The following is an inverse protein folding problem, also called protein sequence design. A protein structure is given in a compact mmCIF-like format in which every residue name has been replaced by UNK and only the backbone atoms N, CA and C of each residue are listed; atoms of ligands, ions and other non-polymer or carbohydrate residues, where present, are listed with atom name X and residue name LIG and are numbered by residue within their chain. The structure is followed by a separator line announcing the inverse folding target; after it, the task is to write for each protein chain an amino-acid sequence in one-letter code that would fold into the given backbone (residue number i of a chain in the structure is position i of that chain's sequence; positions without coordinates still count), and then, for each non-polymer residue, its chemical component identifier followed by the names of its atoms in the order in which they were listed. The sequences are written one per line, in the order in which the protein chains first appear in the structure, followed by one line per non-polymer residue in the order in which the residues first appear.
data_IF_257248284527
#
_entry.id   IF_257248284527
#
_cell.length_a   1.000
_cell.length_b   1.000
_cell.length_c   1.000
_cell.angle_alpha   90.00
_cell.angle_beta   90.00
_cell.angle_gamma   90.00
#
_symmetry.space_group_name_H-M   'P 1'
#
loop_
_entity.id
_entity.type
_entity.pdbx_description
1 polymer ?
#
# COMPACT_ATOMS: atom_id res chain seq x y z
N UNK A 1 27.39 -11.52 -5.87
CA UNK A 1 27.78 -10.50 -6.15
C UNK A 1 27.51 -9.35 -6.21
N UNK A 2 26.38 -8.88 -6.97
CA UNK A 2 24.86 -7.84 -7.20
C UNK A 2 24.80 -7.72 -5.59
N UNK A 3 24.29 -8.69 -4.54
CA UNK A 3 23.87 -8.54 -3.17
C UNK A 3 25.47 -7.90 -2.46
N UNK A 4 26.47 -7.79 -2.51
CA UNK A 4 27.68 -7.51 -1.71
C UNK A 4 28.05 -6.03 -2.03
N UNK A 5 27.56 -6.00 -3.60
CA UNK A 5 27.18 -4.26 -3.77
C UNK A 5 26.68 -3.56 -3.67
N UNK A 6 25.38 -3.95 -3.50
CA UNK A 6 23.96 -3.31 -2.69
C UNK A 6 24.54 -3.21 -1.26
N UNK A 7 25.06 -4.08 -0.09
CA UNK A 7 25.43 -4.10 1.31
C UNK A 7 26.56 -3.32 0.91
N UNK A 8 27.75 -3.21 0.38
CA UNK A 8 28.68 -2.05 0.49
C UNK A 8 28.13 -0.87 0.50
N UNK A 9 27.27 -0.82 -0.56
CA UNK A 9 26.54 0.85 -1.04
C UNK A 9 25.86 1.58 0.04
N UNK A 10 25.25 0.66 0.59
CA UNK A 10 24.42 0.93 2.01
C UNK A 10 25.54 0.92 2.82
N UNK A 11 26.50 -0.06 3.44
CA UNK A 11 27.53 0.50 4.23
C UNK A 11 28.12 1.74 4.51
N UNK A 12 28.20 2.53 2.80
CA UNK A 12 28.72 3.53 2.59
C UNK A 12 27.51 4.37 2.90
N UNK A 13 26.30 4.52 3.37
CA UNK A 13 25.27 4.99 3.64
C UNK A 13 25.18 6.44 2.28
N UNK A 14 25.23 5.54 1.37
CA UNK A 14 24.57 5.74 -0.28
C UNK A 14 22.71 5.99 -0.12
N UNK A 15 22.21 5.32 0.69
CA UNK A 15 20.63 5.69 0.24
C UNK A 15 20.02 6.42 1.63
N UNK A 16 20.82 6.82 2.05
CA UNK A 16 20.23 7.91 3.28
C UNK A 16 19.55 8.61 3.16
N UNK A 17 20.45 10.05 2.11
CA UNK A 17 19.89 10.93 1.46
C UNK A 17 19.04 11.13 0.70
N UNK A 18 17.69 11.71 0.39
CA UNK A 18 16.69 11.46 -0.54
C UNK A 18 17.20 12.04 -1.83
N UNK A 19 17.90 12.49 -1.81
CA UNK A 19 18.34 13.22 -3.49
C UNK A 19 19.04 12.22 -4.34
N UNK A 20 20.14 10.88 -3.56
CA UNK A 20 20.67 10.27 -3.97
C UNK A 20 20.10 8.79 -4.29
N UNK A 21 19.23 8.55 -2.77
CA UNK A 21 18.65 7.51 -2.60
C UNK A 21 17.91 6.47 -3.53
N UNK A 22 17.17 7.60 -4.22
CA UNK A 22 15.86 7.62 -5.08
C UNK A 22 16.89 6.71 -6.38
N UNK A 23 17.78 7.43 -6.91
CA UNK A 23 18.60 7.10 -8.29
C UNK A 23 19.56 5.75 -8.08
N UNK A 24 19.69 5.62 -6.51
CA UNK A 24 20.75 4.79 -6.08
C UNK A 24 19.52 3.40 -6.53
N UNK A 25 18.62 3.08 -5.75
CA UNK A 25 17.76 2.27 -5.54
C UNK A 25 17.25 2.03 -7.02
N UNK A 26 17.00 2.84 -7.73
CA UNK A 26 16.14 2.97 -8.87
C UNK A 26 17.13 2.22 -9.84
N UNK A 27 18.69 2.18 -10.16
CA UNK A 27 19.50 1.13 -10.52
C UNK A 27 19.55 0.06 -10.34
N UNK A 28 19.66 -0.84 -9.11
CA UNK A 28 19.36 -1.62 -8.51
C UNK A 28 17.93 -2.85 -8.94
N UNK A 29 16.79 -1.88 -8.34
CA UNK A 29 15.88 -2.04 -8.99
C UNK A 29 15.44 -2.43 -10.62
N UNK A 30 15.97 -2.03 -10.86
CA UNK A 30 15.96 -2.06 -12.58
C UNK A 30 16.54 -3.23 -13.05
N UNK A 31 17.90 -3.74 -12.16
CA UNK A 31 18.81 -4.54 -12.72
C UNK A 31 18.40 -6.23 -12.19
N UNK A 32 17.73 -5.67 -11.17
CA UNK A 32 17.88 -7.28 -9.95
C UNK A 32 16.33 -7.09 -9.83
N UNK A 33 15.21 -5.95 -9.71
CA UNK A 33 14.06 -6.39 -9.49
C UNK A 33 13.74 -6.86 -8.68
N UNK A 34 12.67 -8.14 -7.81
CA UNK A 34 12.54 -8.79 -7.08
C UNK A 34 13.84 -8.79 -5.39
N UNK A 35 14.84 -9.16 -6.46
CA UNK A 35 15.93 -9.72 -5.23
C UNK A 35 16.29 -8.21 -4.52
N UNK A 36 16.21 -6.73 -5.32
CA UNK A 36 16.17 -6.36 -4.69
C UNK A 36 14.79 -5.66 -3.32
N UNK A 37 13.48 -5.83 -3.44
CA UNK A 37 12.59 -5.73 -2.84
C UNK A 37 11.14 -6.41 -3.38
N UNK A 38 11.03 -7.29 -2.95
CA UNK A 38 9.69 -8.57 -3.21
C UNK A 38 8.68 -8.13 -2.75
N UNK A 39 8.95 -7.62 -1.44
CA UNK A 39 7.34 -7.37 -0.61
C UNK A 39 8.06 -6.29 0.39
N UNK A 40 7.01 -5.18 0.40
CA UNK A 40 7.01 -3.92 1.53
C UNK A 40 6.52 -3.77 2.53
N UNK A 41 6.58 -3.94 3.71
CA UNK A 41 6.06 -3.64 4.70
C UNK A 41 5.65 -1.80 4.96
N UNK A 42 4.68 -1.44 4.87
CA UNK A 42 4.56 -0.01 5.42
C UNK A 42 3.52 0.35 6.69
N UNK A 43 3.32 -1.09 6.98
CA UNK A 43 1.86 -0.52 7.83
C UNK A 43 2.11 0.12 9.36
N UNK A 44 1.29 1.00 9.38
CA UNK A 44 1.29 2.15 10.19
C UNK A 44 2.21 3.35 10.16
N UNK A 45 3.03 3.45 8.81
CA UNK A 45 3.71 3.68 8.95
C UNK A 45 3.57 5.25 7.60
N UNK A 46 2.41 6.18 7.93
CA UNK A 46 2.60 7.07 7.06
C UNK A 46 3.32 8.69 6.85
N UNK A 47 4.11 8.08 7.75
CA UNK A 47 5.36 9.14 7.79
C UNK A 47 6.01 9.11 7.36
N UNK A 48 6.45 7.76 7.11
CA UNK A 48 7.73 6.76 6.01
C UNK A 48 7.08 7.03 4.88
N UNK A 49 5.97 6.54 4.46
CA UNK A 49 5.34 7.07 2.88
C UNK A 49 5.48 8.25 2.46
N UNK A 50 5.06 8.84 3.58
CA UNK A 50 4.97 10.35 2.99
C UNK A 50 6.38 11.35 2.76
N UNK A 51 7.38 10.55 3.51
CA UNK A 51 8.83 11.52 3.09
C UNK A 51 9.76 10.35 2.58
N UNK A 52 9.56 9.05 2.38
CA UNK A 52 10.32 8.69 1.22
C UNK A 52 9.41 8.24 -0.21
N UNK A 53 8.57 8.52 -0.02
CA UNK A 53 7.63 8.64 -1.44
C UNK A 53 8.07 8.45 -2.95
N UNK A 54 9.28 9.19 -3.33
CA UNK A 54 9.83 9.04 -4.24
C UNK A 54 10.83 7.80 -4.05
N UNK A 55 11.54 7.53 -3.00
CA UNK A 55 12.66 5.99 -2.85
C UNK A 55 11.72 5.19 -3.28
N UNK A 56 10.19 4.72 -2.63
CA UNK A 56 9.46 3.92 -2.89
C UNK A 56 9.08 3.45 -3.94
N UNK A 57 8.66 4.55 -4.75
CA UNK A 57 8.00 4.61 -6.16
C UNK A 57 9.16 3.67 -7.09
N UNK A 58 10.15 3.85 -6.70
CA UNK A 58 11.68 2.96 -7.23
C UNK A 58 11.48 1.53 -7.36
N UNK A 59 10.60 0.98 -6.09
CA UNK A 59 10.87 -0.48 -6.35
C UNK A 59 9.37 -1.31 -7.23
N UNK A 60 10.04 -1.82 -8.30
CA UNK A 60 8.90 -2.04 -9.71
C UNK A 60 8.92 -3.31 -9.56
N UNK A 61 8.89 -4.15 -8.74
CA UNK A 61 8.84 -5.86 -8.91
C UNK A 61 8.36 -6.24 -7.29
N UNK A 62 7.13 -5.05 -6.43
CA UNK A 62 6.84 -5.63 -5.27
C UNK A 62 5.98 -6.62 -6.19
N UNK A 63 5.63 -8.08 -5.25
CA UNK A 63 4.50 -8.74 -5.36
C UNK A 63 3.88 -8.72 -3.56
N UNK A 64 4.44 -8.11 -2.96
CA UNK A 64 3.44 -7.90 -1.53
C UNK A 64 3.64 -6.35 -1.16
N UNK A 65 2.44 -5.45 -1.16
CA UNK A 65 2.86 -4.43 -0.44
C UNK A 65 1.57 -4.13 0.66
N UNK A 66 2.06 -4.02 2.00
CA UNK A 66 1.30 -3.67 2.82
C UNK A 66 1.54 -2.17 3.05
N UNK A 67 -0.23 -1.27 2.83
CA UNK A 67 0.11 -0.14 3.14
C UNK A 67 -1.31 0.13 4.51
N UNK A 68 -1.37 -1.13 5.24
CA UNK A 68 -2.40 -1.18 6.07
C UNK A 68 -2.03 0.41 7.26
N UNK A 69 -2.95 1.03 7.49
CA UNK A 69 -2.95 2.22 8.63
C UNK A 69 -2.28 3.18 7.96
N UNK A 70 -1.88 3.79 6.71
CA UNK A 70 -0.69 4.34 5.95
C UNK A 70 -1.81 6.04 6.04
N UNK A 71 -3.08 5.87 6.31
CA UNK A 71 -3.97 7.47 6.54
C UNK A 71 -3.65 7.65 5.02
N UNK A 72 -4.16 7.19 3.76
CA UNK A 72 -4.22 7.60 2.89
C UNK A 72 -5.48 8.25 2.08
N UNK A 73 -6.74 8.00 2.94
CA UNK A 73 -8.17 8.92 2.52
C UNK A 73 -8.32 8.62 0.96
N UNK A 74 -8.94 9.19 0.61
CA UNK A 74 -9.51 9.37 -1.20
C UNK A 74 -9.22 9.76 -2.03
N UNK A 75 -7.66 10.83 -1.89
CA UNK A 75 -7.20 11.88 -2.62
C UNK A 75 -5.64 11.18 -2.59
N UNK A 76 -5.00 10.23 -1.90
CA UNK A 76 -3.31 10.20 -2.07
C UNK A 76 -3.00 10.27 -3.42
N UNK A 77 -1.98 10.63 -3.75
CA UNK A 77 -0.91 10.81 -4.77
C UNK A 77 -0.49 8.74 -5.37
N UNK A 78 -0.69 8.43 -4.16
CA UNK A 78 0.10 6.82 -4.33
C UNK A 78 -0.56 6.04 -5.18
N UNK A 79 -2.41 6.50 -5.11
CA UNK A 79 -2.81 5.99 -6.20
C UNK A 79 -2.54 5.79 -7.44
N UNK A 80 -1.78 7.01 -7.93
CA UNK A 80 -1.35 6.92 -9.41
C UNK A 80 0.02 5.82 -9.57
N UNK A 81 0.31 5.46 -8.67
CA UNK A 81 1.34 4.41 -8.43
C UNK A 81 1.22 3.34 -7.95
N UNK A 82 0.10 2.85 -6.88
CA UNK A 82 0.07 1.55 -7.64
C UNK A 82 -0.99 0.85 -8.41
N UNK A 83 -1.44 1.86 -9.17
CA UNK A 83 -2.20 1.75 -10.76
C UNK A 83 -1.07 1.63 -12.21
N UNK A 84 -0.06 2.26 -11.56
CA UNK A 84 0.80 2.25 -12.48
C UNK A 84 1.29 0.85 -13.47
N UNK A 85 2.39 0.96 -13.85
CA UNK A 85 3.74 -0.48 -14.34
C UNK A 85 4.48 -0.78 -13.42
N UNK A 86 4.99 0.00 -12.54
CA UNK A 86 5.47 -0.53 -11.55
C UNK A 86 5.05 -0.87 -10.64
N UNK A 87 3.89 -1.10 -10.41
CA UNK A 87 2.95 -2.27 -9.84
C UNK A 87 2.26 -3.22 -10.44
N UNK A 88 2.52 -3.92 -11.44
CA UNK A 88 2.40 -4.89 -12.61
C UNK A 88 2.36 -5.88 -12.13
N UNK A 89 3.54 -6.19 -11.00
CA UNK A 89 3.79 -7.63 -10.39
C UNK A 89 2.70 -7.62 -9.21
N UNK A 90 2.30 -6.81 -8.35
CA UNK A 90 1.21 -7.25 -7.49
C UNK A 90 0.23 -7.84 -7.14
N UNK A 91 0.75 -8.96 -6.04
CA UNK A 91 -0.10 -9.99 -6.03
C UNK A 91 -1.19 -9.78 -4.40
N UNK A 92 -0.55 -9.10 -3.52
CA UNK A 92 -1.25 -9.05 -2.65
C UNK A 92 -1.16 -7.77 -2.06
N UNK A 93 -2.30 -7.06 -1.49
CA UNK A 93 -2.37 -5.45 -1.36
C UNK A 93 -3.33 -5.34 -0.18
N UNK A 94 -1.92 -4.71 1.15
CA UNK A 94 -3.21 -4.29 1.86
C UNK A 94 -2.98 -3.02 2.37
N UNK A 95 -4.76 -2.14 2.21
CA UNK A 95 -4.85 -0.76 2.18
C UNK A 95 -6.53 -0.91 3.30
N UNK A 96 -6.25 -1.50 4.62
CA UNK A 96 -7.00 -1.34 5.34
C UNK A 96 -6.65 -0.24 6.15
N UNK A 97 -7.77 0.12 7.06
CA UNK A 97 -7.15 1.01 7.78
C UNK A 97 -6.79 2.42 7.26
N UNK A 98 -7.90 3.27 6.25
CA UNK A 98 -6.51 4.23 5.27
C UNK A 98 -7.71 5.47 5.22
N UNK A 99 -8.87 5.19 6.15
CA UNK A 99 -10.17 6.10 5.65
C UNK A 99 -10.22 6.23 4.33
N UNK A 100 -10.64 5.42 4.19
CA UNK A 100 -11.12 5.25 2.17
C UNK A 100 -12.37 5.18 2.45
N UNK A 101 -13.00 6.33 1.39
CA UNK A 101 -14.36 6.02 1.47
C UNK A 101 -14.51 5.19 0.05
N UNK A 102 -15.90 5.55 -0.21
CA UNK A 102 -16.49 4.15 -1.82
C UNK A 102 -16.01 5.66 -2.93
N UNK A 103 -15.50 6.66 -2.61
CA UNK A 103 -14.50 7.85 -3.74
C UNK A 103 -13.19 7.60 -3.93
N UNK A 104 -12.69 7.28 -2.63
CA UNK A 104 -11.29 6.44 -2.97
C UNK A 104 -10.89 5.52 -3.40
N UNK A 105 -12.38 4.40 -3.10
CA UNK A 105 -11.77 2.90 -4.07
C UNK A 105 -12.18 3.20 -5.73
N UNK A 106 -13.29 4.29 -6.00
CA UNK A 106 -13.48 4.27 -7.61
C UNK A 106 -12.00 4.84 -8.06
N UNK A 107 -11.76 5.97 -7.46
CA UNK A 107 -10.17 6.54 -8.24
C UNK A 107 -9.46 5.59 -7.71
N UNK A 108 -9.21 4.61 -6.86
CA UNK A 108 -8.03 3.47 -7.37
C UNK A 108 -8.32 2.24 -8.13
N UNK A 109 -9.39 2.24 -8.54
CA UNK A 109 -9.91 1.29 -9.87
C UNK A 109 -10.47 2.00 -10.82
N UNK A 110 -10.46 3.46 -10.76
CA UNK A 110 -10.43 4.44 -12.11
C UNK A 110 -9.70 3.82 -13.60
N UNK A 111 -8.45 3.79 -13.17
CA UNK A 111 -7.40 3.45 -14.20
C UNK A 111 -7.56 1.84 -15.10
N UNK A 112 -8.05 0.68 -14.30
CA UNK A 112 -8.31 -0.24 -14.41
C UNK A 112 -9.40 -0.89 -15.13
N UNK A 113 -10.79 0.51 -14.61
CA UNK A 113 -12.17 0.26 -15.26
C UNK A 113 -12.04 0.81 -16.53
N UNK A 114 -11.21 1.65 -16.70
CA UNK A 114 -11.25 2.86 -17.86
C UNK A 114 -10.19 2.30 -18.69
N UNK A 115 -8.74 2.79 -18.40
CA UNK A 115 -7.75 2.39 -19.14
C UNK A 115 -7.27 0.56 -19.28
N UNK A 116 -7.97 0.26 -18.51
CA UNK A 116 -7.49 -1.41 -18.41
C UNK A 116 -5.88 -2.26 -17.83
N UNK A 117 -5.64 -1.03 -16.95
CA UNK A 117 -4.43 -0.78 -16.74
C UNK A 117 -3.83 -1.03 -15.28
N UNK A 118 -3.20 -1.56 -14.52
CA UNK A 118 -2.93 -1.54 -12.77
C UNK A 118 -3.52 -2.75 -12.45
N UNK A 119 -2.66 -3.44 -11.38
CA UNK A 119 -3.34 -4.46 -10.52
C UNK A 119 -3.52 -5.69 -11.44
N UNK A 120 -3.11 -5.71 -12.57
CA UNK A 120 -3.63 -7.24 -13.40
C UNK A 120 -3.43 -8.76 -12.55
N UNK A 121 -2.15 -8.47 -11.93
CA UNK A 121 -2.28 -9.82 -10.79
C UNK A 121 -2.46 -10.08 -9.82
N UNK A 122 -3.24 -9.19 -9.26
CA UNK A 122 -3.78 -8.81 -7.68
C UNK A 122 -4.80 -9.85 -7.13
N UNK A 123 -4.43 -10.86 -6.47
CA UNK A 123 -5.45 -12.16 -6.30
C UNK A 123 -5.43 -11.28 -4.37
N UNK A 124 -5.16 -10.86 -3.84
CA UNK A 124 -5.75 -10.86 -2.19
C UNK A 124 -5.53 -9.30 -2.07
N UNK A 125 -6.80 -8.57 -1.47
CA UNK A 125 -7.45 -7.31 -1.38
C UNK A 125 -7.59 -7.01 -0.22
N UNK A 126 -6.70 -6.23 1.00
CA UNK A 126 -7.41 -6.28 1.78
C UNK A 126 -8.04 -4.46 2.09
N UNK A 127 -9.16 -4.30 2.15
CA UNK A 127 -9.86 -3.11 2.61
C UNK A 127 -10.71 -2.85 3.43
N UNK A 128 -10.24 -3.79 4.90
CA UNK A 128 -10.78 -4.09 6.17
C UNK A 128 -11.07 -2.62 6.82
N UNK A 129 -11.70 -2.12 7.71
CA UNK A 129 -11.50 -0.72 8.57
C UNK A 129 -11.51 0.58 7.38
N UNK A 130 -12.10 0.41 6.37
CA UNK A 130 -12.31 1.27 6.05
C UNK A 130 -13.75 1.83 5.67
N UNK A 131 -14.43 2.95 5.38
CA UNK A 131 -16.09 3.41 5.63
C UNK A 131 -16.08 3.16 3.98
N UNK A 132 -16.37 2.28 3.60
CA UNK A 132 -16.86 1.41 2.22
C UNK A 132 -18.61 0.60 2.54
N UNK A 133 -19.19 1.11 1.42
CA UNK A 133 -20.29 0.91 1.17
C UNK A 133 -20.76 -0.52 0.31
N UNK A 134 -22.17 -0.67 0.45
CA UNK A 134 -22.10 -1.93 -0.73
C UNK A 134 -21.74 -1.15 -1.91
N UNK A 135 -22.27 0.05 -2.00
CA UNK A 135 -21.94 0.89 -3.30
C UNK A 135 -20.46 1.07 -3.90
N UNK A 136 -19.64 0.89 -3.37
CA UNK A 136 -18.41 0.96 -3.49
C UNK A 136 -17.73 -0.64 -3.95
N UNK A 137 -18.10 -1.49 -3.39
CA UNK A 137 -18.14 -3.17 -3.85
C UNK A 137 -18.10 -3.28 -5.17
N UNK A 138 -18.92 -2.43 -5.81
CA UNK A 138 -19.05 -2.36 -6.96
C UNK A 138 -18.10 -2.53 -7.73
N UNK A 139 -17.06 -1.52 -8.00
CA UNK A 139 -15.78 -1.13 -8.64
C UNK A 139 -15.11 -2.02 -8.14
N UNK A 140 -15.04 -3.25 -7.83
CA UNK A 140 -13.70 -4.41 -7.31
C UNK A 140 -13.97 -5.12 -8.50
N UNK A 141 -15.17 -4.70 -9.18
CA UNK A 141 -15.71 -6.09 -10.37
C UNK A 141 -14.45 -6.39 -11.56
N UNK A 142 -13.41 -4.95 -11.71
CA UNK A 142 -12.38 -4.95 -12.23
C UNK A 142 -11.76 -6.11 -12.53
N UNK A 143 -11.23 -6.21 -11.30
CA UNK A 143 -10.45 -7.09 -10.47
C UNK A 143 -10.43 -8.58 -11.57
N UNK A 144 -9.79 -9.04 -12.09
CA UNK A 144 -10.06 -10.59 -13.24
C UNK A 144 -9.32 -11.64 -12.56
N UNK A 145 -8.09 -11.12 -11.53
CA UNK A 145 -7.43 -12.54 -11.06
C UNK A 145 -7.62 -12.33 -8.73
N UNK A 146 -8.74 -11.73 -8.61
CA UNK A 146 -8.60 -11.18 -6.72
C UNK A 146 -9.49 -12.95 -6.82
N UNK A 147 -8.74 -13.40 -5.51
CA UNK A 147 -9.38 -14.71 -5.14
C UNK A 147 -9.85 -14.35 -3.51
N UNK A 148 -9.19 -13.18 -2.62
CA UNK A 148 -9.09 -13.33 -1.81
C UNK A 148 -9.57 -11.35 -1.29
N UNK A 149 -10.85 -10.80 -0.49
CA UNK A 149 -10.95 -9.99 -0.07
C UNK A 149 -11.57 -9.98 1.60
N UNK A 150 -10.88 -8.70 1.93
CA UNK A 150 -10.95 -8.37 3.36
C UNK A 150 -11.94 -7.43 3.42
N UNK A 151 -13.07 -7.07 3.59
CA UNK A 151 -13.77 -6.25 4.09
C UNK A 151 -14.58 -6.11 4.96
N UNK A 152 -13.92 -6.70 5.87
CA UNK A 152 -14.45 -6.38 7.86
C UNK A 152 -14.19 -5.41 8.04
N UNK A 153 -15.01 -4.74 9.29
CA UNK A 153 -15.18 -3.45 9.64
C UNK A 153 -15.17 -2.57 8.92
N UNK A 154 -16.11 -2.71 7.85
CA UNK A 154 -16.38 -1.26 7.01
C UNK A 154 -17.76 -1.34 7.24
N UNK A 155 -18.61 -0.56 6.21
CA UNK A 155 -19.72 -0.37 6.80
C UNK A 155 -20.75 -1.01 5.84
N UNK A 156 -20.39 -1.71 5.21
CA UNK A 156 -20.98 -3.20 3.95
C UNK A 156 -21.84 -3.64 5.33
N UNK A 157 -23.22 -4.35 4.94
CA UNK A 157 -24.17 -5.07 5.49
C UNK A 157 -23.85 -6.36 4.45
N UNK A 158 -23.41 -7.40 5.19
CA UNK A 158 -23.61 -8.50 4.88
C UNK A 158 -25.12 -9.11 5.16
N UNK A 159 -25.49 -9.65 4.09
CA UNK A 159 -26.89 -9.81 3.33
C UNK A 159 -26.81 -10.91 2.18
N UNK A 160 -28.11 -12.05 1.87
CA UNK A 160 -28.02 -12.77 0.78
C UNK A 160 -27.61 -12.12 -0.48
N UNK A 161 -27.95 -10.16 -0.68
CA UNK A 161 -28.16 -9.98 -1.87
C UNK A 161 -26.72 -9.46 -1.98
N UNK A 162 -25.45 -9.25 -1.14
CA UNK A 162 -24.07 -9.10 -1.24
C UNK A 162 -23.48 -10.90 -1.88
N UNK A 163 -23.88 -11.70 -0.94
CA UNK A 163 -23.21 -12.46 -1.31
C UNK A 163 -23.45 -13.30 -2.32
N UNK A 164 -24.76 -13.26 -3.32
CA UNK A 164 -25.26 -13.15 -4.66
C UNK A 164 -24.35 -12.46 -5.46
N UNK A 165 -24.13 -11.50 -4.99
CA UNK A 165 -23.36 -10.29 -5.96
C UNK A 165 -21.87 -11.11 -6.31
N UNK A 166 -21.41 -10.93 -5.31
CA UNK A 166 -19.84 -11.69 -5.53
C UNK A 166 -19.89 -12.99 -5.68
N UNK A 167 -20.70 -13.75 -5.55
CA UNK A 167 -21.02 -14.86 -6.16
C UNK A 167 -21.31 -14.94 -7.19
N UNK A 168 -22.03 -14.50 -8.34
CA UNK A 168 -22.09 -13.79 -9.37
C UNK A 168 -21.25 -13.47 -10.23
N UNK A 169 -20.85 -12.31 -9.43
CA UNK A 169 -19.70 -11.31 -10.63
C UNK A 169 -18.50 -11.65 -10.32
N UNK A 170 -17.87 -12.36 -9.23
CA UNK A 170 -16.28 -12.44 -8.76
C UNK A 170 -15.95 -13.75 -8.55
N UNK A 171 -17.06 -14.59 -8.00
CA UNK A 171 -16.87 -15.96 -8.05
C UNK A 171 -16.67 -16.64 -6.75
N UNK A 172 -16.65 -15.64 -6.12
CA UNK A 172 -16.28 -15.81 -4.16
C UNK A 172 -17.48 -16.11 -3.64
N UNK A 173 -17.19 -16.28 -2.47
CA UNK A 173 -17.83 -16.95 -1.43
C UNK A 173 -17.15 -16.56 0.09
N UNK A 174 -17.93 -16.18 0.78
CA UNK A 174 -18.26 -15.43 2.54
C UNK A 174 -17.61 -16.95 2.94
N UNK A 175 -16.51 -16.39 3.72
CA UNK A 175 -15.66 -17.40 4.83
C UNK A 175 -16.24 -17.04 6.13
N UNK A 176 -16.75 -18.25 7.00
CA UNK A 176 -17.01 -17.95 8.11
C UNK A 176 -15.69 -17.93 8.96
N UNK A 177 -14.83 -17.78 8.48
CA UNK A 177 -13.19 -18.14 9.27
C UNK A 177 -12.52 -16.86 8.76
N UNK A 178 -11.63 -15.92 9.78
CA UNK A 178 -10.70 -15.45 9.24
C UNK A 178 -9.61 -15.97 8.05
N UNK A 179 -9.87 -15.45 7.06
CA UNK A 179 -8.38 -16.07 6.23
C UNK A 179 -6.41 -15.49 6.62
N UNK A 180 -6.35 -16.68 6.83
CA UNK A 180 -5.03 -16.55 6.86
C UNK A 180 -3.87 -15.32 6.59
N UNK A 181 -4.33 -15.38 4.89
CA UNK A 181 -3.68 -14.23 4.71
C UNK A 181 -3.33 -12.67 5.03
N UNK A 182 -4.44 -12.48 5.68
CA UNK A 182 -5.20 -11.10 6.06
C UNK A 182 -4.63 -10.64 7.84
N UNK A 183 -4.25 -11.43 8.10
CA UNK A 183 -4.15 -11.95 9.64
C UNK A 183 -2.29 -11.23 9.91
N UNK A 184 -2.11 -10.57 9.21
CA UNK A 184 -0.49 -9.93 9.02
C UNK A 184 0.40 -10.42 9.51
N UNK A 185 0.59 -11.70 9.89
CA UNK A 185 1.88 -12.44 10.72
C UNK A 185 2.84 -12.94 9.58
N UNK A 186 2.65 -12.31 8.55
CA UNK A 186 3.62 -12.65 7.74
C UNK A 186 4.51 -11.71 7.11
N UNK A 187 3.59 -10.50 7.13
CA UNK A 187 3.70 -9.41 6.48
C UNK A 187 4.87 -8.19 6.64
N UNK A 188 6.07 -8.72 6.32
CA UNK A 188 7.46 -8.59 6.24
C UNK A 188 8.07 -7.30 4.90
N UNK A 189 8.48 -6.54 4.84
CA UNK A 189 9.64 -6.28 3.90
C UNK A 189 10.90 -7.36 3.98
N UNK A 190 11.11 -7.50 1.87
CA UNK A 190 11.86 -8.90 1.85
C UNK A 190 12.29 -8.58 0.73
N UNK A 191 13.77 -8.34 0.79
CA UNK A 191 14.20 -7.94 -0.36
C UNK A 191 16.13 -7.10 0.27
N UNK A 192 17.12 -6.95 -0.41
CA UNK A 192 18.13 -6.57 0.07
C UNK A 192 18.28 -4.88 0.49
N UNK A 193 16.76 -4.37 0.18
CA UNK A 193 16.64 -3.20 0.71
C UNK A 193 15.80 -2.81 1.59
N UNK A 194 15.13 -4.13 2.61
CA UNK A 194 15.09 -4.49 3.87
C UNK A 194 15.60 -3.56 4.97
N UNK A 195 16.79 -3.39 5.13
CA UNK A 195 17.41 -2.74 6.07
C UNK A 195 17.74 -1.18 5.38
N UNK A 196 18.23 -0.61 4.18
CA UNK A 196 17.34 0.27 4.05
C UNK A 196 16.22 0.82 4.31
N UNK A 197 15.30 0.39 4.63
CA UNK A 197 13.90 0.42 5.06
C UNK A 197 13.95 0.44 6.69
N UNK A 198 14.49 0.12 7.17
CA UNK A 198 14.71 0.16 8.62
C UNK A 198 15.56 1.14 9.31
N UNK A 199 16.71 1.43 8.26
CA UNK A 199 17.39 2.51 8.25
C UNK A 199 16.67 3.77 8.12
N UNK A 200 15.75 4.24 7.21
CA UNK A 200 14.54 4.97 7.43
C UNK A 200 13.73 5.54 8.30
N UNK A 201 13.67 4.37 9.34
CA UNK A 201 12.88 4.52 10.14
C UNK A 201 13.59 4.49 11.45
N UNK A 202 14.92 3.87 11.79
CA UNK A 202 15.25 4.35 12.84
C UNK A 202 16.12 6.16 13.12
N UNK A 203 16.49 6.40 11.59
CA UNK A 203 16.73 8.09 11.62
C UNK A 203 15.61 8.77 11.77
N UNK A 204 14.30 8.55 11.36
CA UNK A 204 13.03 9.50 11.98
C UNK A 204 12.98 9.57 13.28
N UNK A 205 12.93 8.00 13.94
CA UNK A 205 12.82 8.07 15.14
C UNK A 205 13.66 9.38 16.26
N UNK A 206 15.21 9.53 15.63
CA UNK A 206 16.13 10.29 16.16
C UNK A 206 16.28 11.79 15.80
N UNK A 207 15.35 12.30 15.18
CA UNK A 207 14.34 13.72 15.04
C UNK A 207 13.93 14.13 15.70
N UNK A 208 14.00 14.47 17.18
CA UNK A 208 13.14 15.02 18.07
C UNK A 208 11.74 15.95 17.41
N UNK A 209 11.07 15.85 17.58
CA UNK A 209 9.16 16.62 17.56
C UNK A 209 9.96 17.80 17.20
N UNK A 210 9.74 18.94 16.74
CA UNK A 210 9.68 20.46 16.52
C UNK A 210 8.28 20.37 17.23
N UNK A 211 7.75 20.76 18.72
CA UNK A 211 6.31 21.44 19.09
C UNK A 211 5.85 22.25 18.08
N UNK A 212 4.57 21.73 17.60
CA UNK A 212 4.00 22.54 16.96
C UNK A 212 3.60 24.21 17.46
N UNK A 213 4.70 25.37 16.78
CA UNK A 213 4.21 26.42 17.22
C UNK A 213 2.12 26.66 17.11
N UNK A 214 1.79 27.38 18.46
CA UNK A 214 0.42 27.45 18.04
C UNK A 214 -0.17 28.44 17.40
N UNK A 215 -0.82 27.99 16.54
CA UNK A 215 -1.52 28.84 15.17
C UNK A 215 -2.15 29.86 16.43
N UNK A 216 -1.38 31.44 16.11
CA UNK A 216 -2.19 32.42 16.29
C UNK A 216 -3.46 32.92 15.89
N UNK A 217 -3.94 31.96 14.88
CA UNK A 217 -5.17 32.68 14.01
C UNK A 217 -6.27 31.35 14.04
N UNK A 218 -6.53 30.98 15.27
CA UNK A 218 -7.51 30.01 15.46
C UNK A 218 -9.02 30.85 15.98
N UNK A 219 -9.72 31.24 15.32
CA UNK A 219 -10.99 31.75 15.68
C UNK A 219 -11.75 30.48 16.41
N UNK A 220 -11.95 30.33 17.75
CA UNK A 220 -12.57 29.47 18.78
C UNK A 220 -13.99 29.50 19.01
N UNK A 221 -14.60 28.62 18.43
CA UNK A 221 -16.38 29.56 19.44
C UNK A 221 -16.32 27.99 20.46
N UNK A 222 -17.13 27.75 21.59
CA UNK A 222 -17.63 27.26 22.97
C UNK A 222 -19.43 28.18 22.98
N UNK A 223 -20.32 26.90 23.33
CA UNK A 223 -21.37 26.85 24.01
C UNK A 223 -21.39 27.78 25.09
#
# INVERSE_FOLDING_TARGET
MADRLFTAAEAKQKFVEPSTSARGLQVFSEAYGELVLKSLCLRERSLLLSERSEEIRVFRCLETLDLHGCRLGDSHDFFHHLTSEACSRLVKLFLGENCMSDEGLRRLTTPIRVMKRGLENLQHLDLSRNPLTEKGLGYLTCFQKLRELDISKTNVKLDSSLESFFMKKMSMVFSVLPLQTFTHSECKSEGWAEEVINQWEANAAEVPEKTPKPRTNALQFCE
#
